data_IF_783518591116
#
_entry.id   IF_783518591116
#
_cell.length_a   1.000
_cell.length_b   1.000
_cell.length_c   1.000
_cell.angle_alpha   90.00
_cell.angle_beta   90.00
_cell.angle_gamma   90.00
#
_symmetry.space_group_name_H-M   'P 1'
#
loop_
_entity.id
_entity.type
_entity.pdbx_description
1 polymer ?
#
# COMPACT_ATOMS: atom_id res chain seq x y z
N UNK A 1 -28.79 19.38 -11.06
CA UNK A 1 -28.71 18.22 -12.29
C UNK A 1 -29.09 17.24 -10.93
N UNK A 2 -29.48 16.50 -11.28
CA UNK A 2 -29.51 15.19 -9.99
C UNK A 2 -28.34 13.74 -10.61
N UNK A 3 -27.17 13.80 -10.52
CA UNK A 3 -26.20 13.21 -10.47
C UNK A 3 -26.08 11.80 -10.14
N UNK A 4 -26.72 10.92 -9.98
CA UNK A 4 -26.40 9.66 -9.86
C UNK A 4 -26.43 9.35 -8.26
N UNK A 5 -26.50 8.15 -8.44
CA UNK A 5 -26.36 7.29 -6.52
C UNK A 5 -25.41 6.42 -6.80
N UNK A 6 -24.10 6.17 -5.95
CA UNK A 6 -23.35 5.27 -5.94
C UNK A 6 -23.84 4.73 -4.04
N UNK A 7 -23.25 3.05 -4.76
CA UNK A 7 -23.25 1.94 -3.51
C UNK A 7 -21.82 1.77 -3.09
N UNK A 8 -21.25 1.96 -1.71
CA UNK A 8 -19.91 1.77 -1.67
C UNK A 8 -20.24 0.30 -0.50
N UNK A 9 -19.27 -0.43 -0.41
CA UNK A 9 -19.54 -1.84 0.02
C UNK A 9 -18.21 -2.19 0.64
N UNK A 10 -18.31 -2.78 2.05
CA UNK A 10 -17.44 -3.75 2.56
C UNK A 10 -18.29 -5.09 2.35
N UNK A 11 -17.14 -6.10 2.15
CA UNK A 11 -17.52 -7.29 1.95
C UNK A 11 -16.35 -8.31 2.55
N UNK A 12 -16.95 -9.26 3.24
CA UNK A 12 -16.01 -10.78 3.21
C UNK A 12 -15.86 -11.20 2.34
N UNK A 13 -14.27 -10.89 1.96
CA UNK A 13 -13.91 -12.11 0.64
C UNK A 13 -13.80 -13.29 0.89
N UNK A 14 -14.19 -13.90 1.88
CA UNK A 14 -14.27 -15.58 2.23
C UNK A 14 -15.60 -16.02 1.62
N UNK A 15 -16.77 -15.24 2.47
CA UNK A 15 -18.40 -15.92 2.27
C UNK A 15 -18.94 -14.81 1.18
N UNK A 16 -18.63 -13.88 0.82
CA UNK A 16 -18.86 -12.69 -0.09
C UNK A 16 -20.12 -12.55 0.38
N UNK A 17 -20.08 -12.12 1.52
CA UNK A 17 -21.40 -11.48 2.47
C UNK A 17 -21.03 -9.92 2.93
N UNK A 18 -22.30 -9.18 2.49
CA UNK A 18 -22.33 -8.03 3.09
C UNK A 18 -21.56 -7.69 4.61
N UNK A 19 -20.35 -6.78 4.87
CA UNK A 19 -20.85 -6.08 6.16
C UNK A 19 -21.56 -5.23 6.48
N UNK A 20 -20.61 -3.94 5.85
CA UNK A 20 -21.18 -3.12 5.70
C UNK A 20 -21.67 -2.19 4.29
N UNK A 21 -22.55 -0.89 3.97
CA UNK A 21 -22.81 -0.25 2.83
C UNK A 21 -23.18 0.91 3.21
N UNK A 22 -23.00 1.60 2.08
CA UNK A 22 -23.51 2.88 2.27
C UNK A 22 -24.32 3.07 0.72
N UNK A 23 -25.02 3.97 0.73
CA UNK A 23 -25.44 4.46 -0.62
C UNK A 23 -25.36 6.32 -0.27
N UNK A 24 -24.37 6.85 -1.44
CA UNK A 24 -24.46 8.26 -1.30
C UNK A 24 -24.82 8.87 -2.82
N UNK A 25 -25.22 10.34 -2.77
CA UNK A 25 -24.51 10.67 -4.04
C UNK A 25 -23.91 10.79 -4.67
N UNK A 26 -23.30 10.53 -6.04
CA UNK A 26 -22.29 10.77 -7.16
C UNK A 26 -21.50 11.49 -6.65
N UNK A 27 -21.73 12.47 -5.87
CA UNK A 27 -20.77 13.97 -5.59
C UNK A 27 -19.81 13.68 -4.87
N UNK A 28 -20.05 12.81 -4.06
CA UNK A 28 -19.45 12.27 -2.47
C UNK A 28 -17.91 11.35 -3.19
N UNK A 29 -17.07 11.82 -2.72
CA UNK A 29 -15.76 10.92 -2.98
C UNK A 29 -15.79 9.64 -2.12
N UNK A 30 -15.50 8.60 -2.91
CA UNK A 30 -14.97 7.22 -2.50
C UNK A 30 -13.96 6.93 -1.23
N UNK A 31 -12.70 7.66 -1.54
CA UNK A 31 -12.10 7.64 -0.06
C UNK A 31 -12.73 7.98 1.23
N UNK A 32 -13.47 8.93 0.54
CA UNK A 32 -13.97 9.32 2.15
C UNK A 32 -15.01 8.96 2.80
N UNK A 33 -16.09 8.08 2.02
CA UNK A 33 -17.16 6.93 2.58
C UNK A 33 -16.43 5.76 2.94
N UNK A 34 -15.09 5.68 2.46
CA UNK A 34 -14.30 3.88 2.24
C UNK A 34 -14.16 4.13 4.08
N UNK A 35 -13.52 5.51 4.32
CA UNK A 35 -12.62 5.39 6.03
C UNK A 35 -14.33 6.02 6.89
N UNK A 36 -15.30 5.84 6.38
CA UNK A 36 -16.75 6.19 7.56
C UNK A 36 -16.65 4.64 7.41
N UNK A 37 -17.05 3.40 6.65
CA UNK A 37 -17.45 2.41 6.25
C UNK A 37 -16.21 1.94 7.59
N UNK A 38 -15.03 1.91 7.52
CA UNK A 38 -13.79 1.16 8.17
C UNK A 38 -14.15 1.65 9.83
N UNK A 39 -14.22 3.49 9.64
CA UNK A 39 -14.31 3.57 11.33
C UNK A 39 -15.80 2.64 12.19
N UNK A 40 -16.71 2.12 11.43
CA UNK A 40 -17.96 1.63 11.67
C UNK A 40 -17.53 0.10 11.52
N UNK A 41 -16.36 -0.75 11.67
CA UNK A 41 -15.97 -1.93 11.84
C UNK A 41 -16.47 -2.39 13.08
N UNK A 42 -17.84 -3.28 13.54
CA UNK A 42 -17.71 -4.09 15.00
C UNK A 42 -16.38 -4.40 15.03
N UNK A 43 -15.89 -4.62 16.38
CA UNK A 43 -14.76 -5.20 16.84
C UNK A 43 -14.43 -6.45 16.77
N UNK A 44 -15.52 -7.45 16.93
CA UNK A 44 -15.61 -8.50 15.25
C UNK A 44 -15.05 -8.49 14.36
N UNK A 45 -15.14 -7.75 13.66
CA UNK A 45 -14.82 -7.33 12.19
C UNK A 45 -13.48 -7.09 11.80
N UNK A 46 -12.95 -6.05 13.29
CA UNK A 46 -11.83 -5.32 13.09
C UNK A 46 -10.15 -6.12 13.38
N UNK A 47 -11.16 -7.38 14.56
CA UNK A 47 -10.31 -8.51 15.11
C UNK A 47 -10.18 -9.33 13.87
N UNK A 48 -10.98 -9.76 13.27
CA UNK A 48 -11.06 -10.55 12.08
C UNK A 48 -10.35 -10.26 10.21
N UNK A 49 -10.54 -9.03 10.56
CA UNK A 49 -10.06 -8.71 9.14
C UNK A 49 -8.28 -8.11 9.20
N UNK A 50 -8.19 -9.15 8.30
CA UNK A 50 -6.21 -9.74 7.64
C UNK A 50 -5.83 -8.57 6.59
N UNK A 51 -6.68 -8.41 5.65
CA UNK A 51 -6.38 -7.37 4.80
C UNK A 51 -7.60 -6.47 4.06
N UNK A 52 -7.84 -5.41 3.55
CA UNK A 52 -8.10 -4.76 2.47
C UNK A 52 -7.50 -4.41 1.76
N UNK A 53 -8.67 -4.86 0.43
CA UNK A 53 -8.53 -4.88 -0.94
C UNK A 53 -8.78 -3.67 -1.69
N UNK A 54 -9.00 -2.75 -2.52
CA UNK A 54 -9.37 -1.83 -2.97
C UNK A 54 -9.05 -1.65 -3.97
N UNK A 55 -9.19 -0.49 -5.21
CA UNK A 55 -8.56 0.19 -6.33
C UNK A 55 -7.67 1.02 -5.69
N UNK A 56 -7.25 1.45 -6.89
CA UNK A 56 -5.66 2.91 -6.84
C UNK A 56 -6.65 4.16 -6.65
N UNK A 57 -7.68 4.32 -6.91
CA UNK A 57 -9.00 5.58 -6.26
C UNK A 57 -9.11 5.73 -4.98
N UNK A 58 -9.03 4.47 -3.93
CA UNK A 58 -9.05 4.52 -2.48
C UNK A 58 -7.76 5.00 -2.14
N UNK A 59 -6.27 4.92 -2.62
CA UNK A 59 -4.83 5.05 -2.35
C UNK A 59 -4.75 6.17 -1.99
N UNK A 60 -4.25 6.00 -0.55
CA UNK A 60 -4.18 7.77 0.02
C UNK A 60 -3.14 7.14 1.85
N UNK A 61 -2.55 7.92 2.47
CA UNK A 61 -2.07 8.41 3.21
C UNK A 61 -3.37 8.36 5.00
N UNK A 62 -4.22 8.55 4.70
CA UNK A 62 -4.94 8.67 5.54
C UNK A 62 -6.12 7.30 5.95
N UNK A 63 -6.19 6.43 5.18
CA UNK A 63 -7.08 4.97 4.70
C UNK A 63 -6.13 4.18 5.14
N UNK A 64 -4.81 4.44 4.85
CA UNK A 64 -3.46 3.15 4.89
C UNK A 64 -3.05 3.33 6.41
N UNK A 65 -3.15 4.91 7.18
CA UNK A 65 -3.07 5.12 8.45
C UNK A 65 -3.90 4.04 9.39
N UNK A 66 -5.44 4.59 9.05
CA UNK A 66 -6.54 4.29 9.77
C UNK A 66 -6.24 2.38 9.65
N UNK A 67 -5.91 1.91 8.48
CA UNK A 67 -5.94 0.09 8.53
C UNK A 67 -4.64 -0.21 9.13
N UNK A 68 -3.94 0.50 9.27
CA UNK A 68 -2.47 -0.03 10.05
C UNK A 68 -2.49 0.02 11.38
N UNK A 69 -3.39 1.25 11.99
CA UNK A 69 -3.56 1.28 13.17
C UNK A 69 -4.76 0.19 13.81
N UNK A 70 -5.20 -0.15 12.93
CA UNK A 70 -6.45 -1.56 13.00
C UNK A 70 -5.56 -3.42 12.76
N UNK A 71 -4.43 -2.84 12.17
CA UNK A 71 -3.71 -4.14 12.25
C UNK A 71 -3.94 -5.05 10.85
N UNK A 72 -4.76 -4.07 9.97
CA UNK A 72 -5.41 -4.34 8.66
C UNK A 72 -4.68 -3.93 7.75
N UNK A 73 -4.06 -4.76 6.93
CA UNK A 73 -2.89 -4.85 5.97
C UNK A 73 -3.68 -4.07 5.15
N UNK A 74 -2.96 -2.65 3.96
CA UNK A 74 -3.63 -2.60 2.96
C UNK A 74 -2.99 -2.89 1.50
N UNK A 75 -4.12 -3.82 1.12
CA UNK A 75 -3.54 -4.33 -0.44
C UNK A 75 -4.57 -3.09 -1.47
N UNK A 76 -4.01 -2.33 -1.76
CA UNK A 76 -4.31 -0.93 -2.56
C UNK A 76 -3.21 -1.01 -3.21
N UNK A 77 -3.56 -0.51 -4.99
CA UNK A 77 -2.62 -0.02 -5.75
C UNK A 77 -2.12 1.55 -5.66
N UNK A 78 -1.01 1.24 -5.76
CA UNK A 78 0.01 2.52 -5.17
C UNK A 78 -0.85 3.60 -7.10
N UNK A 79 -0.81 4.94 -6.54
CA UNK A 79 -1.59 5.70 -7.36
C UNK A 79 0.20 6.45 -8.18
N UNK A 80 0.57 5.88 -9.22
CA UNK A 80 1.74 6.32 -10.45
C UNK A 80 1.10 8.14 -10.87
N UNK A 81 2.22 8.77 -9.52
CA UNK A 81 1.58 10.31 -9.62
C UNK A 81 3.03 11.05 -9.89
N UNK A 82 4.32 10.22 -10.23
CA UNK A 82 5.37 11.28 -10.40
C UNK A 82 4.85 11.55 -12.23
N UNK A 83 5.29 12.40 -12.56
CA UNK A 83 5.24 13.37 -14.16
C UNK A 83 5.98 12.22 -15.00
N UNK A 84 7.31 11.98 -14.49
CA UNK A 84 7.94 11.16 -15.77
C UNK A 84 8.67 9.53 -14.88
N UNK A 85 8.38 8.69 -15.56
CA UNK A 85 9.06 7.18 -15.28
C UNK A 85 10.53 7.02 -14.73
N UNK A 86 10.98 7.80 -13.72
CA UNK A 86 12.29 8.11 -13.35
C UNK A 86 12.38 7.19 -12.33
N UNK A 87 13.68 6.85 -11.99
CA UNK A 87 13.91 6.24 -10.58
C UNK A 87 14.71 7.32 -9.60
N UNK A 88 14.64 6.98 -8.61
CA UNK A 88 15.09 8.25 -7.03
C UNK A 88 15.78 7.48 -6.52
N UNK A 89 17.10 7.73 -6.10
CA UNK A 89 17.88 7.08 -4.63
C UNK A 89 16.99 7.34 -3.53
N UNK A 90 17.20 6.55 -2.54
CA UNK A 90 17.16 6.12 -1.69
C UNK A 90 18.18 6.75 -0.81
N UNK A 91 17.74 8.01 0.13
CA UNK A 91 19.01 8.73 0.90
C UNK A 91 20.22 8.68 0.14
N UNK A 92 21.14 8.67 0.71
CA UNK A 92 22.48 8.76 0.23
C UNK A 92 22.95 7.31 0.27
N UNK A 93 22.40 6.54 -0.85
CA UNK A 93 22.71 5.24 -0.67
C UNK A 93 22.79 4.16 -2.18
N UNK A 94 23.73 3.81 -2.45
CA UNK A 94 23.31 2.66 -3.85
C UNK A 94 22.24 2.49 -4.58
N UNK A 95 21.21 2.24 -3.42
CA UNK A 95 19.47 1.80 -3.56
C UNK A 95 18.34 3.07 -4.24
N UNK A 96 18.02 2.61 -5.44
CA UNK A 96 17.32 3.43 -6.29
C UNK A 96 15.64 2.91 -6.24
N UNK A 97 14.44 3.47 -6.58
CA UNK A 97 13.28 3.29 -6.16
C UNK A 97 12.87 3.61 -7.58
N UNK A 98 11.32 3.29 -8.09
CA UNK A 98 10.59 3.66 -8.90
C UNK A 98 9.00 3.91 -8.44
N UNK A 99 8.09 4.52 -8.89
CA UNK A 99 7.09 4.61 -8.14
C UNK A 99 6.29 3.30 -8.34
N UNK A 100 6.63 2.25 -8.86
CA UNK A 100 5.95 0.92 -8.78
C UNK A 100 6.40 0.30 -7.24
N UNK A 101 7.08 0.61 -6.12
CA UNK A 101 7.42 0.72 -5.29
C UNK A 101 8.61 -0.68 -5.88
N UNK A 102 9.10 -0.60 -6.74
CA UNK A 102 10.53 -1.86 -7.58
C UNK A 102 12.35 -0.97 -6.74
N UNK A 103 12.30 -1.71 -5.84
CA UNK A 103 13.95 -1.46 -6.10
C UNK A 103 14.89 -1.93 -6.36
N UNK A 104 16.36 -1.33 -6.54
CA UNK A 104 17.32 -1.57 -7.41
C UNK A 104 18.89 -1.28 -6.98
N UNK A 105 19.34 -2.16 -6.71
CA UNK A 105 21.14 -1.84 -6.16
C UNK A 105 21.53 -1.52 -7.02
N UNK A 106 22.54 -0.46 -7.48
CA UNK A 106 23.47 -0.18 -8.48
C UNK A 106 24.77 -0.23 -8.00
N UNK A 107 25.47 -1.66 -8.92
CA UNK A 107 26.51 -1.78 -8.51
C UNK A 107 27.76 -0.42 -8.81
N UNK A 108 29.15 -1.35 -8.42
CA UNK A 108 30.01 -0.20 -8.75
C UNK A 108 30.63 0.21 -10.36
N UNK A 109 29.91 -0.43 -11.35
CA UNK A 109 29.68 -0.47 -12.54
C UNK A 109 28.40 0.06 -13.20
N UNK A 110 27.66 0.76 -12.33
CA UNK A 110 26.41 1.53 -12.58
C UNK A 110 25.56 0.67 -13.11
N UNK A 111 25.33 -1.06 -13.18
CA UNK A 111 24.48 -1.52 -13.73
C UNK A 111 23.09 -1.95 -12.58
N UNK A 112 22.00 -1.91 -12.69
CA UNK A 112 20.76 -1.78 -11.49
C UNK A 112 20.39 -3.18 -11.59
N UNK A 113 20.45 -3.47 -10.06
CA UNK A 113 20.19 -4.87 -10.27
C UNK A 113 19.20 -5.10 -9.61
N UNK A 114 17.78 -5.65 -9.77
CA UNK A 114 16.31 -5.68 -8.83
C UNK A 114 16.62 -5.73 -7.72
N UNK A 115 15.78 -5.64 -7.15
CA UNK A 115 15.77 -6.56 -5.72
C UNK A 115 14.51 -6.46 -5.27
N UNK A 116 14.32 -8.06 -4.31
CA UNK A 116 13.17 -8.30 -4.10
C UNK A 116 12.58 -8.42 -2.81
N UNK A 117 10.93 -8.19 -2.35
CA UNK A 117 11.05 -7.72 -0.92
C UNK A 117 10.91 -9.28 -0.25
N UNK A 118 11.42 -8.70 0.66
CA UNK A 118 11.19 -9.83 2.42
C UNK A 118 10.31 -9.53 3.23
N UNK A 119 9.63 -8.44 3.06
CA UNK A 119 8.60 -8.46 4.15
C UNK A 119 8.81 -7.29 4.57
N UNK A 120 8.10 -6.72 5.60
CA UNK A 120 7.96 -5.74 6.15
C UNK A 120 8.24 -6.22 7.76
N UNK A 121 9.54 -5.48 8.62
CA UNK A 121 10.07 -5.47 9.86
C UNK A 121 9.25 -4.15 10.83
N UNK A 122 8.09 -4.75 11.55
CA UNK A 122 7.54 -4.12 12.22
C UNK A 122 8.40 -3.65 13.47
N UNK A 123 9.70 -4.02 13.71
CA UNK A 123 10.31 -3.78 15.09
C UNK A 123 11.08 -2.19 14.38
N UNK A 124 11.38 -1.62 13.50
CA UNK A 124 12.37 -0.54 12.73
C UNK A 124 11.30 -0.47 12.11
N UNK A 125 10.04 -0.22 11.66
CA UNK A 125 9.04 0.13 10.78
C UNK A 125 9.47 0.39 8.91
N UNK A 126 10.59 -0.92 8.66
CA UNK A 126 10.89 -0.63 7.92
C UNK A 126 10.82 -2.11 6.88
N UNK A 127 10.61 -1.76 4.98
CA UNK A 127 10.52 -2.50 3.54
C UNK A 127 11.62 -3.16 4.06
N UNK A 128 11.94 -4.54 4.21
CA UNK A 128 13.10 -4.94 3.72
C UNK A 128 13.25 -5.64 1.59
N UNK A 129 14.13 -5.32 1.53
CA UNK A 129 14.75 -6.07 0.10
C UNK A 129 15.91 -6.35 0.07
N UNK A 130 16.34 -7.72 -0.92
CA UNK A 130 17.61 -8.61 -0.62
C UNK A 130 17.48 -9.29 -2.30
N UNK A 131 18.35 -9.64 -2.19
CA UNK A 131 19.11 -9.74 -3.56
C UNK A 131 17.89 -11.41 -4.59
N UNK A 132 18.01 -11.59 -5.48
CA UNK A 132 17.28 -12.95 -5.92
C UNK A 132 18.48 -14.16 -5.31
N UNK A 133 17.93 -15.44 -4.66
CA UNK A 133 18.55 -16.34 -3.78
C UNK A 133 19.70 -16.99 -4.98
N UNK A 134 19.46 -16.99 -6.41
CA UNK A 134 20.21 -17.08 -7.70
C UNK A 134 21.44 -16.73 -7.41
N UNK A 135 21.71 -15.16 -6.72
CA UNK A 135 22.42 -14.77 -7.09
C UNK A 135 23.75 -14.73 -6.10
N UNK A 136 23.72 -15.72 -4.65
CA UNK A 136 24.16 -15.80 -3.66
C UNK A 136 24.21 -14.83 -2.85
N UNK A 137 23.72 -13.88 -2.85
CA UNK A 137 24.11 -12.56 -1.78
C UNK A 137 23.05 -12.18 -1.16
N UNK A 138 23.47 -11.96 0.05
CA UNK A 138 22.35 -12.42 1.60
C UNK A 138 22.45 -10.89 2.31
N UNK A 139 22.28 -9.61 1.42
CA UNK A 139 22.16 -8.51 1.66
C UNK A 139 21.24 -8.34 2.41
N UNK A 140 20.48 -7.55 3.19
CA UNK A 140 19.26 -7.16 3.30
C UNK A 140 19.26 -6.10 3.51
N UNK A 141 18.86 -4.96 2.38
CA UNK A 141 18.59 -3.14 2.75
C UNK A 141 17.22 -3.26 3.30
N UNK A 142 17.03 -2.33 4.18
CA UNK A 142 15.75 -1.65 5.08
C UNK A 142 15.63 -0.07 4.72
N UNK A 143 14.39 -0.43 4.32
CA UNK A 143 13.87 1.43 3.75
C UNK A 143 12.50 1.74 4.44
N UNK A 144 12.89 2.66 5.64
CA UNK A 144 12.11 3.43 5.85
C UNK A 144 10.86 3.82 5.26
N UNK A 145 9.60 3.26 5.87
CA UNK A 145 8.02 4.10 4.98
C UNK A 145 8.30 5.27 5.63
N UNK A 146 8.47 6.11 6.30
CA UNK A 146 9.04 7.38 6.67
C UNK A 146 9.17 8.58 5.68
N UNK A 147 10.22 7.73 4.59
CA UNK A 147 10.95 8.26 3.48
C UNK A 147 9.86 7.69 2.72
N UNK A 148 9.49 9.28 1.77
CA UNK A 148 8.47 9.20 0.46
C UNK A 148 9.92 8.47 -0.48
N UNK A 149 9.11 7.41 -0.81
CA UNK A 149 7.86 7.64 -1.58
C UNK A 149 8.03 5.47 -1.36
N UNK A 150 7.99 5.46 -0.30
CA UNK A 150 8.15 3.52 0.28
C UNK A 150 7.30 3.08 1.04
#
# INVERSE_FOLDING_TARGET
SYYGYRVHLVVDATYELPILWKITPASKGEPTIAKELIKNFSETTSQRAQYLTADRGYSGLPLQNLLEDAEIIPIIENPHKWKEDEMRQYLDTDLMYNQSGEVFWIDEKGQSIRLIYKGYDKSCDSLRYGFHPSQGDERIFRLKRSVEPI
#
